data_IF_586762395964
#
_entry.id   IF_586762395964
#
_cell.length_a   1.000
_cell.length_b   1.000
_cell.length_c   1.000
_cell.angle_alpha   90.00
_cell.angle_beta   90.00
_cell.angle_gamma   90.00
#
_symmetry.space_group_name_H-M   'P 1'
#
loop_
_entity.id
_entity.type
_entity.pdbx_description
1 polymer ?
#
# COMPACT_ATOMS: atom_id res chain seq x y z
N UNK A 1 18.73 13.09 9.21
CA UNK A 1 17.17 13.17 7.90
C UNK A 1 16.08 13.05 8.59
N UNK A 2 15.32 14.00 8.44
CA UNK A 2 13.66 13.65 8.80
C UNK A 2 13.23 12.89 8.12
N UNK A 3 12.35 12.03 8.83
CA UNK A 3 11.74 10.53 8.48
C UNK A 3 10.50 11.41 7.90
N UNK A 4 9.90 10.26 7.11
CA UNK A 4 8.58 10.81 6.05
C UNK A 4 7.17 11.43 7.25
N UNK A 5 6.74 12.24 6.69
CA UNK A 5 5.51 12.94 7.43
C UNK A 5 4.32 11.93 7.47
N UNK A 6 3.67 11.73 8.33
CA UNK A 6 2.42 10.62 9.13
C UNK A 6 1.62 11.18 7.32
N UNK A 7 1.52 12.03 6.37
CA UNK A 7 0.55 11.81 5.31
C UNK A 7 2.20 11.37 4.66
N UNK A 8 2.96 10.96 4.16
CA UNK A 8 3.82 10.38 3.17
C UNK A 8 3.64 9.01 3.66
N UNK A 9 3.71 8.41 5.19
CA UNK A 9 3.44 6.96 5.54
C UNK A 9 2.29 6.49 5.51
N UNK A 10 0.83 7.33 5.21
CA UNK A 10 -0.36 6.99 5.08
C UNK A 10 -0.37 6.89 3.58
N UNK A 11 0.11 7.55 2.26
CA UNK A 11 0.23 7.24 1.00
C UNK A 11 1.20 6.34 0.51
N UNK A 12 1.95 5.70 1.17
CA UNK A 12 2.84 4.70 1.05
C UNK A 12 2.11 3.59 1.41
N UNK A 13 1.91 3.46 2.34
CA UNK A 13 0.55 2.46 2.78
C UNK A 13 -0.61 1.94 2.45
N UNK A 14 -1.20 3.28 1.94
CA UNK A 14 -2.27 3.19 0.91
C UNK A 14 -2.22 2.24 -0.73
N UNK A 15 -0.36 2.79 -1.11
CA UNK A 15 -0.23 2.37 -2.32
C UNK A 15 0.15 0.70 -1.96
N UNK A 16 0.33 0.15 -1.18
CA UNK A 16 0.71 -1.43 -0.98
C UNK A 16 -1.08 -1.98 -0.88
N UNK A 17 -1.78 -1.26 -0.43
CA UNK A 17 -3.34 -1.95 -0.30
C UNK A 17 -3.60 -1.49 -1.57
N UNK A 18 -3.75 -0.78 -2.36
CA UNK A 18 -4.05 -0.44 -3.52
C UNK A 18 -3.19 -1.72 -4.56
N UNK A 19 -1.69 -2.04 -4.36
CA UNK A 19 -1.44 -3.16 -5.11
C UNK A 19 -1.97 -4.65 -5.09
N UNK A 20 -2.10 -4.72 -3.09
CA UNK A 20 -2.62 -6.13 -3.32
C UNK A 20 -4.02 -6.00 -3.50
N UNK A 21 -4.83 -5.20 -3.58
CA UNK A 21 -6.11 -4.50 -4.16
C UNK A 21 -6.44 -5.59 -5.84
N UNK A 22 -5.35 -5.16 -6.36
CA UNK A 22 -4.77 -5.19 -7.80
C UNK A 22 -4.51 -6.92 -7.65
N UNK A 23 -3.99 -6.94 -6.51
CA UNK A 23 -3.83 -8.61 -6.49
C UNK A 23 -4.35 -9.87 -7.04
N UNK A 24 -6.01 -9.26 -6.12
CA UNK A 24 -6.91 -10.05 -6.01
C UNK A 24 -7.88 -10.16 -7.37
N UNK A 25 -8.23 -8.79 -7.97
CA UNK A 25 -9.07 -9.18 -8.77
C UNK A 25 -9.15 -8.25 -10.05
N UNK A 26 -7.64 -7.64 -10.15
CA UNK A 26 -7.39 -6.42 -11.33
C UNK A 26 -6.91 -7.25 -12.54
N UNK A 27 -6.45 -8.48 -12.46
CA UNK A 27 -5.66 -8.91 -13.93
C UNK A 27 -4.11 -8.31 -13.81
N UNK A 28 -3.66 -8.74 -15.19
CA UNK A 28 -2.37 -8.29 -15.15
C UNK A 28 -1.91 -6.79 -15.46
N UNK A 29 -2.85 -6.07 -15.94
CA UNK A 29 -2.88 -4.60 -16.09
C UNK A 29 -2.87 -3.62 -15.47
N UNK A 30 -4.25 -4.18 -14.05
CA UNK A 30 -3.96 -3.32 -13.31
C UNK A 30 -2.73 -3.64 -11.97
N UNK A 31 -2.30 -4.89 -11.92
CA UNK A 31 -1.17 -5.23 -11.25
C UNK A 31 -0.28 -4.23 -11.61
N UNK A 32 0.24 -4.33 -12.94
CA UNK A 32 1.26 -3.57 -13.70
C UNK A 32 0.94 -2.03 -13.61
N UNK A 33 -0.33 -1.08 -13.79
CA UNK A 33 -0.34 -0.04 -13.39
C UNK A 33 -0.19 0.03 -11.53
N UNK A 34 -0.84 -0.66 -10.81
CA UNK A 34 -0.24 -0.28 -9.22
C UNK A 34 1.12 -0.16 -8.73
N UNK A 35 1.97 -1.35 -9.41
CA UNK A 35 2.65 -1.22 -9.21
C UNK A 35 3.78 0.17 -9.80
N UNK A 36 3.34 0.22 -11.01
CA UNK A 36 4.38 1.57 -11.54
C UNK A 36 3.89 2.92 -10.47
N UNK A 37 2.68 2.60 -10.14
CA UNK A 37 2.52 4.05 -9.42
C UNK A 37 2.83 4.06 -8.27
N UNK A 38 3.31 3.00 -7.55
CA UNK A 38 4.16 2.82 -6.26
C UNK A 38 5.35 3.11 -6.72
N UNK A 39 6.10 2.87 -7.67
CA UNK A 39 7.22 3.30 -8.10
C UNK A 39 7.54 5.16 -8.39
N UNK A 40 6.57 5.44 -8.61
CA UNK A 40 6.27 6.78 -8.84
C UNK A 40 5.90 7.24 -7.63
N UNK A 41 5.24 6.98 -6.73
CA UNK A 41 5.48 7.91 -5.23
C UNK A 41 6.40 7.49 -5.07
N UNK A 42 7.27 6.63 -4.63
CA UNK A 42 8.22 6.28 -3.82
C UNK A 42 9.16 7.52 -4.37
N UNK A 43 9.50 7.79 -5.68
CA UNK A 43 10.35 8.31 -6.47
C UNK A 43 9.97 10.14 -5.80
N UNK A 44 8.57 10.56 -5.99
CA UNK A 44 8.09 11.45 -5.78
C UNK A 44 8.30 11.86 -3.85
N UNK A 45 8.05 10.74 -3.22
CA UNK A 45 9.01 11.07 -1.65
C UNK A 45 10.21 10.77 -1.62
N UNK A 46 11.32 11.01 -2.37
CA UNK A 46 12.73 10.92 -2.60
C UNK A 46 13.18 12.14 -2.82
N UNK A 47 13.99 12.68 -2.33
CA UNK A 47 15.10 14.08 -2.25
C UNK A 47 15.82 14.00 -3.75
N UNK A 48 15.77 12.91 -4.16
CA UNK A 48 16.35 12.73 -5.92
C UNK A 48 15.94 11.21 -6.61
N UNK A 49 15.99 11.50 -7.69
CA UNK A 49 14.97 10.68 -8.49
C UNK A 49 15.86 9.06 -8.71
N UNK A 50 14.93 8.24 -7.99
CA UNK A 50 15.53 6.94 -8.11
C UNK A 50 16.32 6.19 -9.14
N UNK A 51 17.20 5.57 -8.70
CA UNK A 51 18.01 4.95 -10.11
C UNK A 51 17.05 3.67 -10.39
N UNK A 52 17.07 3.49 -11.77
CA UNK A 52 16.69 1.94 -12.14
C UNK A 52 16.70 0.92 -11.44
N UNK A 53 17.45 0.48 -10.28
CA UNK A 53 17.87 -0.50 -9.46
C UNK A 53 16.95 -0.10 -8.35
N UNK A 54 17.17 0.71 -8.07
CA UNK A 54 16.10 1.19 -7.03
C UNK A 54 14.37 0.86 -6.89
N UNK A 55 14.40 1.40 -8.56
CA UNK A 55 13.18 1.09 -8.85
C UNK A 55 12.59 -0.31 -9.09
N UNK A 56 12.97 -0.94 -9.08
CA UNK A 56 13.32 -2.56 -9.73
C UNK A 56 13.06 -3.13 -8.16
N UNK A 57 13.83 -2.33 -7.31
CA UNK A 57 13.67 -2.95 -5.61
C UNK A 57 12.84 -2.99 -4.91
N UNK A 58 12.03 -1.09 -5.57
CA UNK A 58 10.61 -0.72 -4.74
C UNK A 58 9.64 -1.69 -5.53
N UNK A 59 9.55 -2.50 -6.67
CA UNK A 59 8.71 -3.03 -7.68
C UNK A 59 8.31 -4.08 -6.68
N UNK A 60 9.65 -4.62 -6.51
CA UNK A 60 9.83 -6.21 -6.12
C UNK A 60 8.94 -6.27 -4.76
N UNK A 61 9.79 -5.11 -3.46
CA UNK A 61 9.00 -4.92 -2.32
C UNK A 61 7.21 -4.88 -2.23
N UNK A 62 7.14 -3.92 -3.23
CA UNK A 62 5.45 -3.60 -3.45
C UNK A 62 4.55 -4.84 -4.06
N UNK A 63 5.36 -5.90 -4.65
CA UNK A 63 4.40 -7.49 -5.45
C UNK A 63 4.75 -7.92 -4.11
N UNK A 64 5.76 -8.12 -2.87
CA UNK A 64 5.98 -9.18 -1.55
C UNK A 64 4.83 -8.64 -1.15
N UNK A 65 4.75 -7.44 -0.61
CA UNK A 65 4.07 -6.62 0.43
C UNK A 65 2.64 -6.46 0.08
N UNK A 66 2.19 -6.85 -1.61
CA UNK A 66 0.75 -7.25 -2.11
C UNK A 66 1.01 -8.32 -1.59
N UNK A 67 1.14 -9.52 -1.97
CA UNK A 67 1.22 -10.92 -1.92
C UNK A 67 0.97 -11.09 -0.51
N UNK A 68 2.17 -10.91 1.13
CA UNK A 68 1.44 -10.71 2.08
C UNK A 68 -0.12 -10.53 2.55
N UNK A 69 -0.28 -8.93 2.05
CA UNK A 69 -1.60 -8.21 2.15
C UNK A 69 -2.89 -9.19 1.43
N UNK A 70 -2.76 -9.61 0.44
CA UNK A 70 -3.38 -10.29 -0.36
C UNK A 70 -4.03 -11.45 0.79
N UNK A 71 -2.78 -12.47 0.84
CA UNK A 71 -2.76 -14.04 1.64
C UNK A 71 -3.45 -14.02 3.26
N UNK A 72 -2.88 -12.39 3.96
CA UNK A 72 -3.58 -12.39 5.13
C UNK A 72 -5.24 -11.53 5.17
N UNK A 73 -5.33 -11.24 3.98
CA UNK A 73 -6.87 -10.63 3.63
C UNK A 73 -8.23 -11.99 3.65
N UNK A 74 -7.67 -12.40 2.49
CA UNK A 74 -8.09 -13.75 1.95
C UNK A 74 -8.41 -14.60 3.36
N UNK A 75 -6.98 -14.49 3.95
CA UNK A 75 -7.30 -15.67 5.41
C UNK A 75 -8.34 -15.39 6.22
N UNK A 76 -8.42 -13.96 6.54
CA UNK A 76 -9.49 -13.21 7.63
C UNK A 76 -10.71 -13.30 7.16
N UNK A 77 -10.65 -13.14 5.47
CA UNK A 77 -12.22 -12.99 4.59
C UNK A 77 -12.80 -14.29 4.82
N UNK A 78 -11.99 -15.46 5.08
CA UNK A 78 -12.03 -17.03 4.84
C UNK A 78 -12.88 -17.16 6.17
N UNK A 79 -12.12 -16.66 7.54
CA UNK A 79 -12.41 -17.17 8.62
C UNK A 79 -13.71 -16.34 9.49
N UNK A 80 -14.14 -15.28 8.46
CA UNK A 80 -15.37 -14.59 9.36
C UNK A 80 -16.23 -14.53 7.87
N UNK A 81 -16.40 -15.38 6.70
CA UNK A 81 -17.35 -15.31 6.01
C UNK A 81 -17.71 -13.96 5.32
N UNK A 82 -16.29 -13.46 5.30
CA UNK A 82 -16.26 -12.29 4.23
C UNK A 82 -16.39 -11.72 2.97
N UNK A 83 -16.29 -11.14 2.21
CA UNK A 83 -15.72 -10.35 0.63
C UNK A 83 -14.40 -10.31 1.37
N UNK A 84 -13.63 -10.74 0.65
CA UNK A 84 -11.53 -10.21 0.67
C UNK A 84 -11.83 -8.41 0.39
N UNK A 85 -12.40 -7.79 -0.89
CA UNK A 85 -12.54 -6.49 -1.03
C UNK A 85 -12.78 -5.69 0.22
N UNK A 86 -13.95 -6.47 1.35
CA UNK A 86 -14.33 -5.73 2.05
C UNK A 86 -13.31 -5.74 3.40
N UNK A 87 -11.93 -7.20 3.97
CA UNK A 87 -11.23 -7.10 4.16
C UNK A 87 -9.90 -5.63 3.74
N UNK A 88 -9.97 -5.25 2.38
CA UNK A 88 -8.79 -4.56 2.18
C UNK A 88 -9.20 -3.29 2.26
N UNK A 89 -10.27 -2.66 2.00
CA UNK A 89 -11.28 -1.70 2.05
C UNK A 89 -10.85 -1.31 3.53
N UNK A 90 -11.08 -1.81 4.94
CA UNK A 90 -11.31 -1.87 5.84
C UNK A 90 -9.70 -1.77 6.62
N UNK A 91 -8.73 -2.22 5.29
CA UNK A 91 -7.66 -2.00 5.98
C UNK A 91 -7.44 -0.70 5.71
N UNK A 92 -7.29 -0.20 4.19
CA UNK A 92 -7.18 0.75 3.88
C UNK A 92 -7.99 2.14 4.59
N UNK A 93 -9.11 1.81 5.35
CA UNK A 93 -9.65 2.50 6.34
C UNK A 93 -9.09 2.85 7.36
N UNK A 94 -8.06 1.64 8.10
CA UNK A 94 -7.15 1.86 9.22
C UNK A 94 -6.26 2.45 8.69
N UNK A 95 -5.41 2.70 7.84
CA UNK A 95 -4.59 3.53 7.31
C UNK A 95 -4.94 4.65 7.40
N UNK A 96 -6.07 5.42 7.24
CA UNK A 96 -6.23 7.01 7.07
C UNK A 96 -6.77 6.96 8.42
N UNK A 97 -7.53 6.37 9.06
CA UNK A 97 -8.18 6.39 10.33
C UNK A 97 -6.59 6.63 11.51
N UNK A 98 -5.79 5.91 11.19
CA UNK A 98 -3.78 6.06 12.16
C UNK A 98 -3.70 7.20 11.79
N UNK A 99 -3.68 7.91 10.33
CA UNK A 99 -2.94 8.82 9.88
C UNK A 99 -4.00 10.59 10.72
N UNK A 100 -5.01 10.29 10.59
CA UNK A 100 -5.66 11.60 10.88
C UNK A 100 -5.58 11.28 12.73
N UNK A 101 -5.40 10.11 13.55
CA UNK A 101 -5.80 10.08 14.73
C UNK A 101 -4.19 10.62 15.31
N UNK A 102 -3.24 10.51 14.53
CA UNK A 102 -1.89 11.64 15.58
C UNK A 102 -1.51 12.42 15.50
N UNK A 103 -2.51 12.88 14.58
CA UNK A 103 -2.63 14.67 14.92
C UNK A 103 -3.60 15.36 15.42
N UNK A 104 -4.65 14.37 15.77
CA UNK A 104 -6.07 14.47 16.77
C UNK A 104 -5.68 14.73 17.93
N UNK A 105 -4.59 14.74 19.06
CA UNK A 105 -4.12 14.15 20.79
C UNK A 105 -3.47 15.50 21.10
N UNK A 106 -3.25 16.52 20.20
CA UNK A 106 -2.36 17.55 20.28
C UNK A 106 -3.21 18.77 20.40
N UNK A 107 -4.07 18.99 20.82
CA UNK A 107 -5.10 20.33 21.20
C UNK A 107 -5.67 20.19 22.24
#
# INVERSE_FOLDING_TARGET
MDGLTESEAASLALALVAVATASVDGGEDAMRASDHGLVELVDGLSDVPLTDRQAEVVEMIGSASAAITAGISSALAEQRDLDVHVVLRLAARAVVEHSHGAGGRAA
#
